data_IF_587454695543
#
_entry.id   IF_587454695543
#
_cell.length_a   1.000
_cell.length_b   1.000
_cell.length_c   1.000
_cell.angle_alpha   90.00
_cell.angle_beta   90.00
_cell.angle_gamma   90.00
#
_symmetry.space_group_name_H-M   'P 1'
#
loop_
_entity.id
_entity.type
_entity.pdbx_description
1 polymer ?
#
# COMPACT_ATOMS: atom_id res chain seq x y z
N UNK A 1 -30.97 5.58 12.63
CA UNK A 1 -29.75 5.68 13.65
C UNK A 1 -28.60 5.34 13.09
N UNK A 2 -27.97 4.79 11.83
CA UNK A 2 -27.02 4.61 11.60
C UNK A 2 -26.32 6.23 10.97
N UNK A 3 -27.16 6.86 9.64
CA UNK A 3 -26.43 8.01 9.31
C UNK A 3 -26.51 8.73 10.33
N UNK A 4 -27.28 9.21 11.18
CA UNK A 4 -26.78 10.03 12.26
C UNK A 4 -25.49 10.22 13.00
N UNK A 5 -25.42 8.69 13.24
CA UNK A 5 -23.82 8.48 14.02
C UNK A 5 -22.38 8.96 13.32
N UNK A 6 -22.70 7.88 11.41
CA UNK A 6 -21.43 8.65 10.62
C UNK A 6 -21.32 10.32 10.30
N UNK A 7 -22.71 10.90 10.52
CA UNK A 7 -22.66 12.56 10.32
C UNK A 7 -21.97 12.91 11.76
N UNK A 8 -22.68 12.34 12.84
CA UNK A 8 -21.83 12.56 14.28
C UNK A 8 -20.10 12.52 14.09
N UNK A 9 -19.64 11.33 13.55
CA UNK A 9 -18.46 11.10 13.56
C UNK A 9 -17.61 12.07 12.39
N UNK A 10 -18.08 12.46 11.56
CA UNK A 10 -17.88 13.10 10.16
C UNK A 10 -17.69 14.68 10.76
N UNK A 11 -19.02 14.96 12.41
CA UNK A 11 -18.31 16.45 12.71
C UNK A 11 -17.79 16.63 13.25
N UNK A 12 -17.40 15.35 14.58
CA UNK A 12 -15.93 15.08 15.38
C UNK A 12 -14.41 15.17 14.81
N UNK A 13 -14.98 14.74 13.60
CA UNK A 13 -13.70 15.13 12.72
C UNK A 13 -13.06 16.13 12.01
N UNK A 14 -13.95 17.38 12.12
CA UNK A 14 -13.93 18.70 11.50
C UNK A 14 -13.79 19.57 12.79
N UNK A 15 -14.03 18.92 13.96
CA UNK A 15 -14.00 19.99 15.10
C UNK A 15 -12.49 19.77 15.48
N UNK A 16 -11.52 18.50 15.22
CA UNK A 16 -10.56 17.95 15.61
C UNK A 16 -9.15 18.94 15.32
N UNK A 17 -9.54 19.56 14.00
CA UNK A 17 -8.15 19.84 12.51
C UNK A 17 -8.00 21.68 13.09
N UNK A 18 -8.89 22.37 13.37
CA UNK A 18 -8.18 23.69 14.47
C UNK A 18 -7.25 23.86 15.38
N UNK A 19 -6.18 23.37 15.13
CA UNK A 19 -4.89 23.80 15.74
C UNK A 19 -4.32 24.73 14.55
N UNK A 20 -4.23 25.69 14.78
CA UNK A 20 -2.92 26.82 14.17
C UNK A 20 -2.04 26.31 14.23
N UNK A 21 -1.11 26.17 12.86
CA UNK A 21 0.18 25.52 12.82
C UNK A 21 1.23 26.84 12.76
N UNK A 22 1.60 26.92 13.58
CA UNK A 22 2.64 27.97 13.36
C UNK A 22 3.65 28.12 12.59
N UNK A 23 3.67 27.04 11.96
CA UNK A 23 4.91 26.71 10.31
C UNK A 23 3.90 27.44 9.50
N UNK A 24 3.92 28.36 8.42
CA UNK A 24 3.55 28.12 6.86
C UNK A 24 3.11 27.09 6.29
N UNK A 25 1.90 26.81 5.78
CA UNK A 25 1.67 25.89 5.17
C UNK A 25 1.62 26.15 2.89
N UNK A 26 3.11 25.76 2.83
CA UNK A 26 2.94 26.00 1.37
C UNK A 26 2.57 24.71 0.49
N UNK A 27 1.44 24.97 -0.38
CA UNK A 27 -0.04 23.89 -1.34
C UNK A 27 0.16 23.96 -2.33
N UNK A 28 0.44 23.13 -3.11
CA UNK A 28 0.39 23.27 -5.07
C UNK A 28 -0.79 21.84 -5.39
N UNK A 29 -1.54 21.99 -6.88
CA UNK A 29 -2.25 21.07 -7.15
C UNK A 29 -1.27 20.70 -8.35
N UNK A 30 -2.03 19.58 -8.46
CA UNK A 30 -1.40 19.03 -10.04
C UNK A 30 -2.37 18.08 -10.55
N UNK A 31 -2.97 18.44 -12.20
CA UNK A 31 -3.27 17.66 -13.30
C UNK A 31 -2.58 16.66 -13.45
N UNK A 32 -2.85 15.32 -14.11
CA UNK A 32 -1.93 14.31 -14.61
C UNK A 32 -2.49 13.39 -15.35
N UNK A 33 -2.91 14.00 -16.59
CA UNK A 33 -3.76 13.25 -17.95
C UNK A 33 -2.36 12.28 -17.61
N UNK A 34 -2.49 10.73 -18.43
CA UNK A 34 -1.92 9.49 -18.53
C UNK A 34 -2.54 8.71 -19.60
N UNK A 35 -1.62 7.59 -20.34
CA UNK A 35 -2.06 6.97 -21.05
C UNK A 35 -1.13 5.79 -21.39
N UNK A 36 -1.17 4.79 -21.68
CA UNK A 36 -0.74 3.39 -21.35
C UNK A 36 -1.37 2.23 -21.72
N UNK A 37 -0.59 0.96 -21.00
CA UNK A 37 -0.66 -0.16 -21.44
C UNK A 37 -0.55 -1.04 -19.74
N UNK A 38 -1.29 -1.87 -19.98
CA UNK A 38 -1.55 -3.05 -19.01
C UNK A 38 -0.18 -4.12 -19.56
N UNK A 39 0.68 -3.85 -18.11
CA UNK A 39 2.06 -5.10 -18.07
C UNK A 39 1.32 -6.67 -18.09
N UNK A 40 1.80 -7.51 -19.01
CA UNK A 40 1.22 -8.77 -18.80
C UNK A 40 2.10 -9.78 -17.74
N UNK A 41 2.08 -9.65 -16.66
CA UNK A 41 2.53 -9.63 -15.71
C UNK A 41 1.87 -11.56 -14.86
N UNK A 42 0.74 -11.93 -15.87
CA UNK A 42 0.13 -13.21 -15.59
C UNK A 42 -0.20 -13.94 -17.03
N UNK A 43 -0.14 -14.50 -17.55
CA UNK A 43 -0.31 -14.91 -18.57
C UNK A 43 -2.55 -14.99 -18.75
N UNK A 44 -2.90 -15.49 -17.85
CA UNK A 44 -4.45 -15.07 -17.24
C UNK A 44 -5.06 -14.61 -17.28
N UNK A 45 -4.44 -13.13 -17.61
CA UNK A 45 -4.94 -11.67 -18.17
C UNK A 45 -4.56 -11.20 -19.30
N UNK A 46 -4.38 -11.70 -20.30
CA UNK A 46 -3.72 -11.66 -21.77
C UNK A 46 -5.05 -11.69 -22.70
N UNK A 47 -6.19 -12.18 -22.76
CA UNK A 47 -7.49 -11.84 -23.09
C UNK A 47 -7.98 -10.35 -22.37
N UNK A 48 -7.82 -9.76 -21.75
CA UNK A 48 -7.96 -8.95 -20.66
C UNK A 48 -7.09 -7.11 -21.45
N UNK A 49 -6.00 -7.60 -21.79
CA UNK A 49 -5.05 -6.64 -22.42
C UNK A 49 -5.74 -6.15 -24.19
N UNK A 50 -6.20 -5.57 -24.26
CA UNK A 50 -7.02 -4.87 -25.46
C UNK A 50 -6.73 -3.73 -25.83
N UNK A 51 -6.85 -2.87 -25.09
CA UNK A 51 -6.36 -1.49 -25.42
C UNK A 51 -5.36 -1.04 -24.47
N UNK A 52 -5.36 0.69 -24.87
CA UNK A 52 -4.53 1.24 -23.99
C UNK A 52 -5.29 1.93 -22.75
N UNK A 53 -4.98 1.34 -21.80
CA UNK A 53 -5.86 2.59 -20.30
C UNK A 53 -5.15 3.82 -20.44
N UNK A 54 -6.05 4.63 -20.07
CA UNK A 54 -5.76 6.12 -19.76
C UNK A 54 -6.98 7.17 -18.74
N UNK A 55 -6.14 7.57 -18.39
CA UNK A 55 -6.57 8.57 -17.22
C UNK A 55 -5.85 9.83 -16.47
N UNK A 56 -6.76 10.30 -15.37
CA UNK A 56 -5.86 11.37 -14.92
C UNK A 56 -5.63 11.23 -13.50
N UNK A 57 -4.35 11.68 -12.80
CA UNK A 57 -3.73 11.29 -11.66
C UNK A 57 -4.10 13.27 -11.08
N UNK A 58 -4.74 13.43 -10.12
CA UNK A 58 -5.13 15.08 -9.25
C UNK A 58 -4.57 14.38 -8.12
N UNK A 59 -3.89 15.57 -7.75
CA UNK A 59 -2.75 15.55 -6.66
C UNK A 59 -3.06 16.92 -5.49
N UNK A 60 -2.91 16.78 -4.27
CA UNK A 60 -2.72 17.98 -3.73
C UNK A 60 -1.84 18.09 -3.05
N UNK A 61 -0.84 18.84 -2.68
CA UNK A 61 0.55 18.59 -1.66
C UNK A 61 0.91 19.63 -1.25
N UNK A 62 0.99 19.15 0.27
CA UNK A 62 1.85 20.17 1.12
C UNK A 62 3.18 19.88 0.92
N UNK A 63 4.17 20.72 0.73
CA UNK A 63 5.41 21.17 0.78
C UNK A 63 6.28 21.03 1.77
N UNK A 64 7.32 20.75 2.40
CA UNK A 64 8.10 20.61 3.57
C UNK A 64 9.58 21.51 3.14
N UNK A 65 9.76 22.21 4.22
CA UNK A 65 10.85 23.13 3.87
C UNK A 65 12.01 22.34 5.27
N UNK A 66 11.82 21.37 6.04
CA UNK A 66 12.56 21.67 7.14
C UNK A 66 12.37 21.97 8.57
N UNK A 67 10.94 22.17 8.56
CA UNK A 67 10.30 22.43 10.14
C UNK A 67 10.62 20.92 10.66
N UNK A 68 9.87 19.97 10.09
CA UNK A 68 9.98 18.96 10.62
C UNK A 68 11.44 18.11 10.80
N UNK A 69 11.99 17.41 11.79
CA UNK A 69 13.22 16.85 11.54
C UNK A 69 13.15 15.45 11.02
N UNK A 70 12.42 14.91 10.48
CA UNK A 70 12.31 13.69 9.00
C UNK A 70 12.97 14.44 7.88
N UNK A 71 12.33 16.11 7.49
CA UNK A 71 12.27 16.07 6.24
C UNK A 71 13.55 16.47 5.24
N UNK A 72 14.51 17.04 6.32
CA UNK A 72 15.30 17.47 5.42
C UNK A 72 16.72 15.71 5.23
N UNK A 73 16.54 14.94 6.05
CA UNK A 73 17.00 13.83 5.73
C UNK A 73 16.92 12.75 3.89
N UNK A 74 15.14 13.32 4.13
CA UNK A 74 14.99 12.50 3.11
C UNK A 74 14.76 13.75 1.99
N UNK A 75 15.96 14.58 1.54
CA UNK A 75 15.47 15.64 0.57
C UNK A 75 13.88 16.83 0.61
N UNK A 76 13.52 16.74 1.79
CA UNK A 76 12.33 17.80 1.55
C UNK A 76 11.17 17.10 1.11
N UNK A 77 10.63 16.08 1.51
CA UNK A 77 9.58 15.29 0.43
C UNK A 77 8.22 15.73 0.61
N UNK A 78 7.71 16.42 0.06
CA UNK A 78 6.05 16.73 0.27
C UNK A 78 5.12 15.35 0.25
N UNK A 79 4.31 16.10 1.16
CA UNK A 79 3.33 15.12 1.45
C UNK A 79 1.65 15.12 0.42
N UNK A 80 0.57 14.28 0.88
CA UNK A 80 -0.41 14.61 0.17
C UNK A 80 -1.44 13.74 0.06
N UNK A 81 -2.53 14.14 -0.96
CA UNK A 81 -3.63 13.67 -1.26
C UNK A 81 -3.62 12.76 -2.61
N UNK A 82 -4.06 11.96 -3.58
CA UNK A 82 -4.09 11.87 -5.21
C UNK A 82 -5.74 11.25 -5.23
N UNK A 83 -5.87 11.86 -6.08
CA UNK A 83 -7.32 11.15 -6.69
C UNK A 83 -6.99 10.37 -8.21
N UNK A 84 -7.23 9.44 -8.32
CA UNK A 84 -6.86 8.58 -9.76
C UNK A 84 -7.90 8.16 -10.63
N UNK A 85 -8.61 8.87 -11.49
CA UNK A 85 -9.70 7.83 -12.08
C UNK A 85 -8.79 7.41 -13.34
N UNK A 86 -9.20 6.20 -13.85
CA UNK A 86 -8.85 5.48 -14.89
C UNK A 86 -9.99 4.69 -15.78
N UNK A 87 -10.06 4.75 -16.85
CA UNK A 87 -10.62 3.82 -17.94
C UNK A 87 -9.47 2.65 -18.03
N UNK A 88 -10.12 1.76 -18.19
CA UNK A 88 -8.89 0.39 -18.55
C UNK A 88 -9.35 0.24 -20.18
N UNK A 89 -10.24 0.58 -20.68
CA UNK A 89 -10.95 0.60 -22.06
C UNK A 89 -11.26 -1.07 -22.53
N UNK A 90 -10.97 -1.30 -21.35
CA UNK A 90 -12.40 -2.95 -21.58
C UNK A 90 -13.42 -2.94 -20.98
N UNK A 91 -13.91 -3.24 -21.19
CA UNK A 91 -15.97 -3.22 -20.72
C UNK A 91 -15.98 -4.47 -19.66
N UNK A 92 -15.04 -5.88 -19.75
CA UNK A 92 -14.58 -6.58 -18.63
C UNK A 92 -13.91 -5.96 -17.40
N UNK A 93 -12.72 -5.13 -17.77
CA UNK A 93 -11.98 -4.39 -16.67
C UNK A 93 -12.99 -3.38 -16.01
N UNK A 94 -14.00 -2.71 -16.77
CA UNK A 94 -14.50 -1.14 -16.43
C UNK A 94 -13.83 0.48 -16.05
N UNK A 95 -14.14 0.71 -15.11
CA UNK A 95 -13.73 2.41 -14.68
C UNK A 95 -13.00 1.73 -13.37
N UNK A 96 -11.72 2.77 -13.12
CA UNK A 96 -11.46 2.59 -11.83
C UNK A 96 -10.90 4.40 -10.86
N UNK A 97 -11.44 4.55 -9.76
CA UNK A 97 -11.80 5.79 -8.82
C UNK A 97 -10.73 5.69 -7.89
N UNK A 98 -9.88 5.73 -7.60
CA UNK A 98 -9.13 5.68 -6.23
C UNK A 98 -8.78 7.20 -5.89
N UNK A 99 -8.60 6.98 -4.21
CA UNK A 99 -8.29 7.78 -3.57
C UNK A 99 -6.59 7.13 -2.89
N UNK A 100 -5.69 8.29 -2.59
CA UNK A 100 -4.49 7.93 -2.09
C UNK A 100 -4.15 8.60 -1.21
N UNK A 101 -3.28 8.22 -0.53
CA UNK A 101 -2.26 9.42 0.04
C UNK A 101 -1.47 9.13 -0.09
N UNK A 102 0.04 10.30 -0.04
CA UNK A 102 1.50 10.23 -0.89
C UNK A 102 2.44 10.70 -0.16
N UNK A 103 3.40 10.39 -0.85
CA UNK A 103 4.77 10.83 -0.73
C UNK A 103 5.24 11.35 -2.06
N UNK A 104 6.14 12.56 -2.35
CA UNK A 104 6.64 13.19 -3.39
C UNK A 104 8.14 13.38 -2.86
N UNK A 105 9.23 12.32 -2.88
CA UNK A 105 10.48 12.23 -3.33
C UNK A 105 11.28 13.45 -3.90
N UNK A 106 12.44 13.73 -3.54
CA UNK A 106 12.84 14.88 -4.52
C UNK A 106 14.39 14.45 -5.03
N UNK A 107 14.76 14.68 -6.59
CA UNK A 107 16.08 14.06 -6.82
C UNK A 107 16.50 15.50 -7.60
N UNK A 108 18.26 16.03 -7.60
CA UNK A 108 18.77 16.69 -8.82
C UNK A 108 17.90 17.81 -8.67
N UNK A 109 17.92 18.84 -7.21
CA UNK A 109 17.57 19.42 -7.14
C UNK A 109 16.42 20.08 -7.02
N UNK A 110 15.66 18.73 -6.92
CA UNK A 110 14.04 18.45 -7.32
C UNK A 110 13.61 18.78 -8.65
N UNK A 111 14.42 18.86 -9.74
CA UNK A 111 14.33 18.57 -11.25
C UNK A 111 13.24 17.02 -11.38
N UNK A 112 13.74 16.11 -10.10
CA UNK A 112 13.19 14.89 -10.84
C UNK A 112 12.14 14.43 -9.29
N UNK A 113 11.05 14.07 -9.72
CA UNK A 113 10.32 13.78 -8.62
C UNK A 113 9.53 12.53 -8.63
N UNK A 114 9.91 11.50 -7.38
CA UNK A 114 9.58 10.84 -7.54
C UNK A 114 8.39 10.35 -6.33
N UNK A 115 7.11 10.20 -6.77
CA UNK A 115 5.50 9.81 -5.98
C UNK A 115 5.18 8.68 -6.31
N UNK A 116 4.93 8.21 -4.92
CA UNK A 116 4.28 7.10 -4.33
C UNK A 116 3.15 7.36 -3.52
N UNK A 117 2.26 6.37 -3.62
CA UNK A 117 0.81 6.58 -3.69
C UNK A 117 0.22 5.26 -2.66
N UNK A 118 -0.71 5.22 -1.86
CA UNK A 118 -1.26 4.32 -1.47
C UNK A 118 -2.77 4.65 -1.09
N UNK A 119 -3.48 3.59 -1.81
CA UNK A 119 -5.10 4.33 -1.57
C UNK A 119 -5.97 2.61 -1.69
N UNK A 120 -7.25 3.12 -1.60
CA UNK A 120 -8.13 2.51 -1.95
C UNK A 120 -9.18 3.01 -3.39
N UNK A 121 -9.26 2.04 -4.04
CA UNK A 121 -9.98 2.45 -5.49
C UNK A 121 -11.45 1.61 -5.72
N UNK A 122 -12.27 2.16 -6.08
CA UNK A 122 -13.48 1.48 -6.86
C UNK A 122 -13.68 0.99 -8.18
N UNK A 123 -13.54 -0.20 -8.42
CA UNK A 123 -13.75 -0.42 -9.75
C UNK A 123 -15.50 -0.83 -10.05
N UNK A 124 -16.05 -0.93 -11.03
CA UNK A 124 -17.05 -0.66 -12.01
C UNK A 124 -17.57 -1.64 -11.78
N UNK A 125 -16.52 -2.88 -12.62
CA UNK A 125 -16.89 -4.08 -12.80
C UNK A 125 -15.84 -5.21 -12.44
N UNK A 126 -16.67 -5.39 -11.35
CA UNK A 126 -15.61 -6.68 -10.95
C UNK A 126 -16.26 -7.96 -11.54
N UNK A 127 -15.44 -9.03 -11.04
CA UNK A 127 -15.76 -10.10 -11.73
C UNK A 127 -17.46 -11.11 -11.09
N UNK A 128 -18.64 -11.00 -11.72
CA UNK A 128 -19.26 -11.72 -11.85
C UNK A 128 -19.50 -13.11 -12.52
N UNK A 129 -20.09 -14.09 -12.02
CA UNK A 129 -20.45 -15.29 -12.45
C UNK A 129 -21.41 -15.54 -13.47
N UNK A 130 -21.96 -14.71 -13.73
CA UNK A 130 -23.18 -14.63 -14.37
C UNK A 130 -23.15 -13.47 -15.37
N UNK A 131 -22.92 -12.28 -15.13
CA UNK A 131 -22.77 -10.88 -15.83
C UNK A 131 -21.43 -10.26 -16.65
N UNK A 132 -20.19 -10.66 -15.70
CA UNK A 132 -18.77 -10.85 -15.94
C UNK A 132 -17.66 -11.88 -15.62
N UNK A 133 -18.15 -13.16 -15.89
CA UNK A 133 -16.92 -14.02 -15.54
C UNK A 133 -15.73 -14.01 -16.49
N UNK A 134 -15.31 -13.43 -17.29
CA UNK A 134 -14.10 -13.20 -17.69
C UNK A 134 -13.36 -12.15 -17.33
N UNK A 135 -14.12 -11.28 -15.93
CA UNK A 135 -12.77 -10.60 -15.50
C UNK A 135 -12.10 -10.99 -14.26
N UNK A 136 -11.06 -11.96 -14.10
CA UNK A 136 -10.47 -12.80 -13.45
C UNK A 136 -9.26 -11.72 -13.03
N UNK A 137 -9.43 -10.44 -13.42
CA UNK A 137 -8.34 -9.80 -12.55
C UNK A 137 -8.99 -8.87 -11.63
N UNK A 138 -9.97 -8.47 -11.35
CA UNK A 138 -10.38 -8.03 -9.75
C UNK A 138 -11.81 -8.59 -8.95
N UNK A 139 -11.76 -9.51 -8.20
CA UNK A 139 -12.83 -9.94 -7.46
C UNK A 139 -13.47 -9.07 -6.97
N UNK A 140 -13.77 -7.62 -6.24
CA UNK A 140 -14.15 -7.53 -6.04
C UNK A 140 -14.13 -5.29 -6.62
N UNK A 141 -15.76 -4.45 -6.39
CA UNK A 141 -15.12 -3.16 -6.42
C UNK A 141 -14.47 -2.50 -5.50
N UNK A 142 -14.22 -2.85 -3.99
CA UNK A 142 -13.04 -2.13 -3.44
C UNK A 142 -12.10 -2.91 -3.64
N UNK A 143 -10.85 -2.37 -4.09
CA UNK A 143 -9.40 -2.76 -4.27
C UNK A 143 -7.82 -1.82 -3.47
N UNK A 144 -7.69 -2.68 -3.11
CA UNK A 144 -6.02 -1.90 -2.70
C UNK A 144 -5.69 -1.29 -4.32
N UNK A 145 -4.63 -0.09 -4.08
CA UNK A 145 -4.09 0.57 -5.17
C UNK A 145 -3.16 1.05 -4.57
N UNK A 146 -2.31 0.85 -5.73
CA UNK A 146 -0.79 1.60 -5.30
C UNK A 146 -0.58 2.65 -6.77
N UNK A 147 0.10 3.41 -6.59
CA UNK A 147 0.94 3.78 -7.71
C UNK A 147 2.01 4.23 -7.59
N UNK A 148 3.00 4.30 -8.50
CA UNK A 148 4.46 5.17 -8.52
C UNK A 148 4.31 6.40 -10.17
N UNK A 149 4.97 7.36 -10.03
CA UNK A 149 5.09 8.56 -10.45
C UNK A 149 6.36 9.19 -10.70
N UNK A 150 6.99 9.08 -11.73
CA UNK A 150 8.78 9.36 -11.79
C UNK A 150 8.68 10.62 -12.96
N UNK A 151 8.68 11.88 -12.43
CA UNK A 151 8.06 12.64 -13.31
C UNK A 151 9.68 13.74 -13.42
N UNK A 152 9.97 14.55 -14.60
CA UNK A 152 10.60 15.44 -14.44
C UNK A 152 9.37 16.66 -14.51
N UNK A 153 10.03 17.55 -13.11
CA UNK A 153 9.14 18.56 -12.61
C UNK A 153 9.98 19.90 -13.38
N UNK A 154 8.98 20.93 -13.40
CA UNK A 154 9.60 21.94 -13.92
C UNK A 154 8.25 22.84 -12.92
N UNK A 155 8.38 23.45 -11.66
CA UNK A 155 7.91 24.31 -11.04
C UNK A 155 7.79 26.01 -11.69
N UNK A 156 6.71 26.55 -11.47
CA UNK A 156 6.95 28.39 -11.77
C UNK A 156 7.57 28.20 -13.22
N UNK A 157 7.68 27.55 -14.26
CA UNK A 157 7.63 27.97 -15.60
C UNK A 157 7.34 29.44 -16.06
N UNK A 158 6.10 29.30 -15.54
CA UNK A 158 5.20 30.99 -15.53
C UNK A 158 4.44 31.27 -14.16
N UNK A 159 5.03 32.27 -13.37
CA UNK A 159 3.95 32.46 -12.22
C UNK A 159 3.75 31.46 -11.60
N UNK A 160 2.73 31.25 -10.80
CA UNK A 160 2.84 29.90 -10.56
C UNK A 160 2.24 28.98 -11.09
N UNK A 161 2.50 29.01 -12.27
CA UNK A 161 2.04 28.04 -13.47
C UNK A 161 3.49 26.88 -13.58
N UNK A 162 3.73 25.89 -13.22
CA UNK A 162 4.58 24.97 -13.32
C UNK A 162 3.92 23.34 -14.44
N UNK A 163 5.03 23.13 -14.95
CA UNK A 163 4.89 21.41 -15.89
C UNK A 163 5.36 20.32 -15.22
N UNK A 164 5.28 19.04 -15.90
CA UNK A 164 5.81 17.59 -15.62
C UNK A 164 5.80 17.05 -16.10
N UNK A 165 6.18 15.97 -16.59
CA UNK A 165 6.14 14.94 -17.39
C UNK A 165 7.08 13.53 -17.11
N UNK A 166 6.74 12.38 -17.36
CA UNK A 166 7.12 11.33 -17.43
C UNK A 166 6.26 10.08 -17.27
N UNK A 167 6.60 8.96 -16.26
CA UNK A 167 5.68 7.63 -16.46
C UNK A 167 5.35 7.51 -15.04
N UNK A 168 4.19 6.65 -15.33
CA UNK A 168 2.95 6.45 -14.23
C UNK A 168 3.25 5.06 -13.96
N UNK A 169 3.08 3.97 -12.82
CA UNK A 169 2.65 2.85 -12.95
C UNK A 169 1.73 2.84 -11.92
N UNK A 170 0.34 2.04 -12.28
CA UNK A 170 -0.97 2.00 -11.79
C UNK A 170 -1.26 0.09 -11.18
N UNK A 171 -0.95 0.10 -9.68
CA UNK A 171 -1.24 -1.17 -9.78
C UNK A 171 -2.77 -1.34 -8.82
N UNK A 172 -3.65 -2.13 -9.45
CA UNK A 172 -5.05 -2.67 -8.46
C UNK A 172 -5.05 -3.75 -8.23
N UNK A 173 -5.30 -4.39 -7.25
CA UNK A 173 -6.00 -5.81 -6.64
C UNK A 173 -6.16 -5.43 -5.82
N UNK A 174 -7.26 -6.58 -4.79
CA UNK A 174 -7.89 -6.89 -3.85
C UNK A 174 -7.08 -7.85 -2.40
N UNK A 175 -5.95 -7.22 -3.08
CA UNK A 175 -5.16 -8.39 -1.85
C UNK A 175 -5.37 -10.05 -1.42
N UNK A 176 -6.13 -10.69 -2.53
CA UNK A 176 -6.78 -11.82 -2.01
C UNK A 176 -7.94 -11.76 -0.56
N UNK A 177 -8.65 -10.54 -1.04
CA UNK A 177 -9.58 -10.48 0.02
C UNK A 177 -11.14 -11.60 -0.42
N UNK A 178 -10.64 -11.13 -2.05
CA UNK A 178 -11.67 -12.03 -2.66
C UNK A 178 -11.57 -12.47 -4.10
N UNK A 179 -11.27 -14.09 -4.34
CA UNK A 179 -11.10 -14.58 -5.60
C UNK A 179 -12.35 -14.17 -6.55
N UNK A 180 -12.00 -14.15 -7.94
CA UNK A 180 -10.41 -14.07 -8.33
C UNK A 180 -10.22 -12.23 -8.35
N UNK A 181 -8.48 -12.62 -8.27
CA UNK A 181 -7.38 -11.95 -8.00
C UNK A 181 -6.11 -11.61 -8.91
N UNK A 182 -6.43 -11.89 -9.94
CA UNK A 182 -4.74 -11.74 -10.89
C UNK A 182 -4.43 -10.20 -10.80
N UNK A 183 -5.31 -9.69 -10.68
CA UNK A 183 -4.91 -7.83 -10.42
C UNK A 183 -4.33 -7.40 -11.96
N UNK A 184 -4.08 -6.18 -12.18
CA UNK A 184 -3.81 -5.18 -13.71
C UNK A 184 -2.44 -4.40 -12.68
N UNK A 185 -1.92 -4.16 -13.65
CA UNK A 185 -0.76 -3.15 -13.39
C UNK A 185 -0.71 -2.60 -14.89
N UNK A 186 -0.64 -1.27 -14.79
CA UNK A 186 -0.46 -0.34 -15.93
C UNK A 186 0.49 0.62 -15.90
N UNK A 187 1.25 0.26 -17.05
CA UNK A 187 2.40 1.57 -17.26
C UNK A 187 2.22 2.39 -18.00
N UNK A 188 2.13 3.79 -17.96
CA UNK A 188 1.59 5.17 -18.78
C UNK A 188 2.54 5.83 -18.77
N UNK A 189 2.64 6.27 -20.52
CA UNK A 189 3.52 8.12 -20.04
C UNK A 189 2.58 9.03 -19.68
N UNK A 190 2.67 9.71 -19.09
CA UNK A 190 1.86 11.01 -18.32
C UNK A 190 2.94 12.35 -18.97
N UNK A 191 1.78 13.70 -18.83
CA UNK A 191 2.72 14.62 -19.03
C UNK A 191 1.51 16.17 -18.47
N UNK A 192 1.48 16.51 -17.22
CA UNK A 192 0.65 17.29 -16.60
C UNK A 192 1.03 18.86 -16.28
N UNK A 193 0.36 19.65 -15.27
CA UNK A 193 0.08 20.74 -15.06
C UNK A 193 0.00 20.85 -13.63
N UNK A 194 1.15 21.73 -12.70
CA UNK A 194 1.49 22.21 -11.57
C UNK A 194 0.83 23.80 -11.43
N UNK A 195 0.27 24.04 -9.98
CA UNK A 195 0.11 25.30 -10.13
C UNK A 195 0.67 25.14 -8.45
N UNK A 196 0.99 26.33 -7.81
CA UNK A 196 1.39 26.31 -6.61
C UNK A 196 0.16 27.65 -6.17
N UNK A 197 -0.70 27.23 -5.17
CA UNK A 197 -1.70 28.15 -4.66
C UNK A 197 -1.15 28.63 -3.82
N UNK A 198 -0.01 28.79 -2.36
CA UNK A 198 0.29 29.75 -1.79
C UNK A 198 2.00 29.07 -1.59
N UNK A 199 2.86 29.81 -2.43
CA UNK A 199 4.65 28.74 -2.16
C UNK A 199 5.27 30.48 -2.61
N UNK A 200 6.57 30.69 -1.32
CA UNK A 200 7.38 31.46 -0.96
C UNK A 200 8.40 31.23 -2.10
N UNK A 201 9.05 31.72 -3.44
CA UNK A 201 10.04 31.39 -4.12
C UNK A 201 11.06 31.16 -3.34
N UNK A 202 11.22 31.96 -2.32
CA UNK A 202 12.45 32.61 -1.48
C UNK A 202 12.30 31.56 0.03
N UNK A 203 11.42 30.69 0.11
CA UNK A 203 11.29 29.40 1.59
C UNK A 203 12.74 28.77 1.21
N UNK A 204 13.52 28.98 2.82
CA UNK A 204 14.87 28.59 2.96
C UNK A 204 14.67 26.97 2.96
N UNK A 205 15.44 25.99 2.79
CA UNK A 205 15.25 24.80 3.25
C UNK A 205 16.38 24.83 4.62
N UNK A 206 15.73 24.92 5.78
CA UNK A 206 15.83 24.58 6.82
C UNK A 206 16.87 22.95 7.07
N UNK A 207 17.67 22.91 7.45
CA UNK A 207 18.61 21.95 7.94
C UNK A 207 19.00 21.75 9.25
N UNK A 208 17.87 21.38 10.25
CA UNK A 208 18.07 20.85 11.79
C UNK A 208 18.96 19.85 12.12
N UNK A 209 20.54 20.38 12.88
CA UNK A 209 20.94 18.66 13.19
C UNK A 209 19.86 17.81 14.27
N UNK A 210 20.71 16.83 14.02
CA UNK A 210 19.72 15.96 14.29
C UNK A 210 20.56 15.03 15.77
N UNK A 211 19.73 14.94 16.61
CA UNK A 211 20.45 13.95 17.77
C UNK A 211 20.58 12.27 17.55
N UNK A 212 21.52 11.71 17.78
CA UNK A 212 21.74 10.42 17.69
C UNK A 212 20.80 9.96 18.15
N UNK A 213 20.35 9.05 18.04
CA UNK A 213 19.23 7.57 18.56
C UNK A 213 20.17 6.44 18.67
N UNK A 214 20.35 6.41 20.29
CA UNK A 214 21.06 5.11 20.73
C UNK A 214 19.88 4.12 21.89
N UNK A 215 18.96 3.46 20.78
CA UNK A 215 18.40 3.13 21.90
C UNK A 215 18.80 1.27 22.04
N UNK A 216 18.37 0.70 23.24
CA UNK A 216 18.69 -1.17 23.48
C UNK A 216 17.72 -1.69 22.69
N UNK A 217 17.90 -2.91 22.53
CA UNK A 217 17.50 -3.76 21.86
C UNK A 217 15.78 -3.35 22.67
N UNK A 218 14.81 -3.54 21.64
CA UNK A 218 12.95 -3.33 22.41
C UNK A 218 12.15 -4.76 21.41
N UNK A 219 11.87 -4.99 22.33
CA UNK A 219 10.78 -6.52 22.35
C UNK A 219 9.25 -5.88 21.61
N UNK A 220 8.95 -6.13 20.64
CA UNK A 220 7.95 -6.18 19.94
C UNK A 220 6.73 -7.35 20.20
N UNK A 221 5.57 -6.96 20.44
CA UNK A 221 4.67 -7.84 20.25
C UNK A 221 3.25 -7.54 19.40
N UNK A 222 3.19 -8.25 18.30
CA UNK A 222 2.10 -7.61 17.43
C UNK A 222 0.92 -8.42 17.28
N UNK A 223 -0.57 -8.31 17.14
CA UNK A 223 -1.35 -9.10 16.61
C UNK A 223 -2.08 -8.22 15.56
N UNK A 224 -2.02 -9.26 14.47
CA UNK A 224 -2.99 -9.31 12.97
C UNK A 224 -3.52 -9.76 12.82
N UNK A 225 -4.61 -9.30 12.15
CA UNK A 225 -5.93 -9.91 11.29
C UNK A 225 -6.81 -8.98 10.31
N UNK A 226 -7.25 -9.75 9.54
CA UNK A 226 -7.97 -9.70 8.27
C UNK A 226 -8.71 -10.66 7.95
N UNK A 227 -9.26 -10.56 6.97
CA UNK A 227 -10.04 -11.97 5.71
C UNK A 227 -9.18 -11.73 4.43
N UNK A 228 -9.44 -13.27 3.90
CA UNK A 228 -8.49 -13.41 2.65
C UNK A 228 -9.21 -14.69 2.50
N UNK A 229 -9.39 -15.18 0.82
CA UNK A 229 -10.18 -16.50 0.51
C UNK A 229 -8.85 -17.10 -0.41
N UNK A 230 -8.89 -18.14 -0.75
CA UNK A 230 -8.01 -19.05 -1.54
C UNK A 230 -8.19 -18.73 -2.78
N UNK A 231 -7.44 -19.06 -4.19
CA UNK A 231 -7.27 -18.88 -5.24
C UNK A 231 -8.72 -19.33 -5.97
N UNK A 232 -9.27 -20.30 -5.18
CA UNK A 232 -10.48 -20.96 -5.58
C UNK A 232 -11.67 -20.27 -5.72
N UNK A 233 -12.19 -19.58 -6.55
CA UNK A 233 -13.68 -18.68 -6.92
C UNK A 233 -14.79 -19.07 -6.18
N UNK A 234 -15.41 -18.61 -5.35
CA UNK A 234 -16.29 -18.90 -4.08
C UNK A 234 -16.48 -20.06 -3.35
N UNK A 235 -14.27 -20.13 -2.70
CA UNK A 235 -14.50 -21.20 -1.85
C UNK A 235 -14.69 -20.19 -0.47
N UNK A 236 -15.12 -18.82 -0.56
CA UNK A 236 -15.65 -18.10 0.24
C UNK A 236 -14.36 -16.81 1.52
N UNK A 237 -14.57 -16.18 2.24
CA UNK A 237 -13.64 -15.37 3.11
C UNK A 237 -13.87 -16.17 3.95
N UNK A 238 -12.43 -16.04 4.96
CA UNK A 238 -12.15 -16.55 6.49
C UNK A 238 -11.07 -15.19 7.14
N UNK A 239 -11.59 -15.26 8.15
CA UNK A 239 -10.76 -14.64 9.44
C UNK A 239 -9.54 -15.15 8.93
N UNK A 240 -8.18 -14.34 9.33
CA UNK A 240 -6.83 -14.97 9.53
C UNK A 240 -6.48 -14.13 11.22
N UNK A 241 -6.24 -14.72 11.66
CA UNK A 241 -4.83 -14.53 12.80
C UNK A 241 -3.46 -14.69 12.83
N UNK A 242 -2.55 -13.55 13.03
CA UNK A 242 -1.49 -13.35 13.57
C UNK A 242 -0.52 -12.67 14.52
N UNK A 243 0.19 -14.02 15.47
CA UNK A 243 0.71 -13.33 16.06
C UNK A 243 2.55 -13.69 16.20
N UNK A 244 2.78 -12.18 16.30
CA UNK A 244 4.18 -11.88 15.83
C UNK A 244 4.99 -11.55 17.21
N UNK A 245 6.28 -12.14 17.64
CA UNK A 245 7.27 -11.98 18.78
C UNK A 245 8.23 -11.45 17.88
N UNK A 246 9.33 -9.98 18.29
CA UNK A 246 10.19 -9.68 17.48
C UNK A 246 11.14 -8.62 18.32
N UNK A 247 12.45 -8.78 18.39
CA UNK A 247 13.19 -8.07 18.79
C UNK A 247 13.71 -6.90 17.67
N UNK A 248 13.64 -5.46 17.59
CA UNK A 248 14.10 -4.62 17.25
C UNK A 248 15.53 -4.12 17.39
N UNK A 249 16.35 -3.54 16.66
CA UNK A 249 17.77 -2.89 17.11
C UNK A 249 17.73 -1.44 16.13
N UNK A 250 17.66 -0.28 16.91
CA UNK A 250 17.64 0.91 16.11
C UNK A 250 19.22 1.04 15.90
N UNK A 251 19.81 0.80 14.38
CA UNK A 251 21.08 1.08 13.65
C UNK A 251 21.53 2.82 13.84
N UNK A 252 19.68 3.48 13.94
CA UNK A 252 20.08 5.12 14.00
C UNK A 252 18.73 5.52 13.85
N UNK A 253 18.89 7.03 13.68
CA UNK A 253 17.54 7.49 13.57
C UNK A 253 16.17 7.04 12.33
N UNK A 254 16.81 6.17 11.38
CA UNK A 254 16.04 6.08 10.25
C UNK A 254 15.66 4.50 9.78
N UNK A 255 16.51 3.93 10.52
CA UNK A 255 16.48 2.17 10.51
C UNK A 255 16.71 1.66 11.81
N UNK A 256 16.03 0.47 11.71
CA UNK A 256 16.17 -0.66 12.77
C UNK A 256 16.23 -2.19 11.63
N UNK A 257 16.78 -2.90 12.66
CA UNK A 257 16.76 -4.46 12.20
C UNK A 257 15.97 -5.15 13.32
N UNK A 258 15.17 -6.29 12.59
CA UNK A 258 14.27 -7.00 13.09
C UNK A 258 14.65 -8.55 13.56
N UNK A 259 14.55 -9.19 14.40
CA UNK A 259 14.71 -10.30 14.32
C UNK A 259 13.53 -11.18 15.28
N UNK A 260 12.63 -12.11 14.31
CA UNK A 260 11.79 -12.88 15.22
C UNK A 260 10.78 -13.96 14.79
N UNK A 261 9.17 -13.79 14.86
CA UNK A 261 8.90 -15.18 14.85
C UNK A 261 7.17 -15.05 14.18
N UNK A 262 6.67 -15.65 13.69
CA UNK A 262 5.39 -15.62 13.45
C UNK A 262 4.46 -16.99 13.28
N UNK A 263 2.98 -16.82 14.13
CA UNK A 263 2.54 -18.14 14.36
C UNK A 263 1.05 -17.47 13.28
N UNK A 264 0.92 -18.21 12.56
CA UNK A 264 0.18 -17.98 11.69
C UNK A 264 -1.47 -19.17 11.41
N UNK A 265 -2.80 -18.06 11.93
CA UNK A 265 -3.87 -19.29 11.61
C UNK A 265 -4.56 -18.58 10.21
N UNK A 266 -4.18 -18.87 9.08
CA UNK A 266 -4.73 -18.68 8.32
C UNK A 266 -6.07 -19.74 7.56
N UNK A 267 -7.08 -19.33 8.71
CA UNK A 267 -8.31 -20.45 8.60
C UNK A 267 -9.01 -20.67 6.90
N UNK A 268 -8.76 -19.82 6.01
CA UNK A 268 -8.81 -19.85 4.46
C UNK A 268 -8.37 -21.59 3.72
N UNK A 269 -6.85 -21.90 4.11
CA UNK A 269 -6.61 -23.42 3.96
C UNK A 269 -7.00 -24.29 4.40
N UNK A 270 -8.02 -24.20 5.68
CA UNK A 270 -9.31 -24.99 5.80
C UNK A 270 -9.75 -25.70 4.67
N UNK A 271 -10.24 -24.97 4.08
CA UNK A 271 -11.59 -25.18 3.40
C UNK A 271 -10.99 -25.31 1.78
N UNK A 272 -9.34 -24.81 1.64
CA UNK A 272 -8.61 -25.25 0.45
C UNK A 272 -8.08 -26.75 0.62
N UNK A 273 -7.41 -27.08 1.97
CA UNK A 273 -7.25 -28.63 2.31
C UNK A 273 -8.52 -29.78 1.97
N UNK A 274 -9.52 -29.37 2.14
CA UNK A 274 -10.75 -29.77 1.98
C UNK A 274 -10.96 -30.28 1.04
N UNK A 275 -11.10 -28.99 0.32
CA UNK A 275 -11.50 -29.10 -1.47
C UNK A 275 -10.59 -30.26 -2.05
N UNK A 276 -9.38 -29.59 -1.82
CA UNK A 276 -8.01 -30.29 -2.63
C UNK A 276 -8.59 -31.94 -2.18
N UNK A 277 -8.79 -32.66 -0.77
CA UNK A 277 -8.68 -33.71 -0.55
C UNK A 277 -10.22 -34.30 -1.12
N UNK A 278 -11.01 -33.67 -1.48
CA UNK A 278 -12.66 -34.18 -2.22
C UNK A 278 -12.24 -34.57 -3.56
N UNK A 279 -11.49 -33.19 -4.22
CA UNK A 279 -12.03 -32.95 -5.63
C UNK A 279 -11.04 -33.28 -6.42
N UNK A 280 -9.53 -33.41 -5.83
CA UNK A 280 -8.40 -34.11 -6.71
C UNK A 280 -7.40 -35.25 -5.62
N UNK A 281 -7.90 -36.28 -6.00
CA UNK A 281 -7.18 -37.37 -5.38
C UNK A 281 -5.62 -37.75 -5.69
N UNK A 282 -5.15 -37.22 -6.66
CA UNK A 282 -4.04 -37.01 -7.41
C UNK A 282 -3.06 -36.37 -6.45
N UNK A 283 -3.17 -35.56 -5.54
CA UNK A 283 -2.70 -34.11 -5.16
C UNK A 283 -2.18 -34.97 -3.68
N UNK A 284 -3.37 -36.28 -3.53
CA UNK A 284 -2.72 -37.20 -2.20
C UNK A 284 -2.78 -36.40 -0.44
N UNK A 285 -3.90 -34.61 -0.65
CA UNK A 285 -3.94 -34.02 0.42
C UNK A 285 -4.48 -35.10 1.64
N UNK A 286 -4.11 -35.23 3.09
CA UNK A 286 -4.84 -35.22 3.74
C UNK A 286 -5.69 -34.14 4.35
N UNK A 287 -6.97 -34.41 4.72
CA UNK A 287 -8.41 -33.65 5.02
C UNK A 287 -7.95 -33.40 6.28
N UNK A 288 -6.78 -34.00 7.26
CA UNK A 288 -6.64 -34.07 8.75
C UNK A 288 -5.01 -33.16 8.81
N UNK A 289 -4.34 -32.44 7.32
CA UNK A 289 -3.69 -31.58 7.37
C UNK A 289 -3.61 -30.41 8.38
N UNK A 290 -2.72 -30.02 9.21
CA UNK A 290 -2.86 -28.80 9.95
C UNK A 290 -2.79 -27.87 8.91
N UNK A 291 -3.65 -26.78 9.15
CA UNK A 291 -3.56 -24.97 8.19
C UNK A 291 -2.47 -24.04 9.02
N UNK A 292 -2.07 -24.72 10.28
CA UNK A 292 -1.81 -23.57 10.90
C UNK A 292 0.02 -23.44 10.24
N UNK A 293 0.51 -22.27 10.36
CA UNK A 293 2.23 -21.83 10.11
C UNK A 293 2.76 -21.25 11.16
N UNK A 294 4.06 -22.10 11.39
CA UNK A 294 5.14 -21.18 12.18
C UNK A 294 6.72 -20.63 11.52
N UNK A 295 6.51 -19.50 11.63
CA UNK A 295 7.83 -18.64 10.62
C UNK A 295 8.43 -17.96 11.65
N UNK A 296 9.62 -18.08 11.01
CA UNK A 296 11.03 -17.09 11.40
C UNK A 296 11.21 -15.41 10.77
N UNK A 297 11.45 -14.63 10.82
CA UNK A 297 11.67 -13.76 9.97
C UNK A 297 12.49 -12.72 10.45
N UNK A 298 13.90 -12.26 9.53
CA UNK A 298 14.42 -10.92 9.38
C UNK A 298 13.69 -9.71 8.69
N UNK A 299 13.78 -8.57 9.64
CA UNK A 299 13.36 -7.39 8.67
C UNK A 299 13.78 -6.06 9.09
N UNK A 300 13.51 -5.13 8.10
CA UNK A 300 14.17 -3.57 8.49
C UNK A 300 12.93 -3.08 8.64
N UNK A 301 13.07 -1.94 9.49
CA UNK A 301 11.78 -0.75 9.20
C UNK A 301 12.55 0.56 9.21
N UNK A 302 12.23 1.51 8.41
CA UNK A 302 12.78 2.45 7.82
C UNK A 302 11.30 3.91 8.66
N UNK A 303 12.17 4.65 9.59
CA UNK A 303 11.16 5.76 10.28
C UNK A 303 11.17 6.71 9.31
N UNK A 304 10.14 7.46 9.28
CA UNK A 304 9.71 8.45 8.71
C UNK A 304 8.55 9.22 9.16
N UNK A 305 9.14 10.05 10.47
CA UNK A 305 7.91 10.90 11.08
C UNK A 305 7.31 9.52 12.10
N UNK A 306 6.43 10.21 12.35
CA UNK A 306 4.89 9.13 13.26
C UNK A 306 5.12 7.74 12.43
N UNK A 307 5.66 7.39 11.14
CA UNK A 307 5.20 6.51 10.89
C UNK A 307 6.30 6.00 10.23
N UNK A 308 6.22 4.14 9.80
CA UNK A 308 7.47 3.57 9.41
C UNK A 308 6.99 2.63 8.35
N UNK A 309 8.42 2.12 7.72
CA UNK A 309 8.26 1.28 6.45
C UNK A 309 8.50 -0.45 6.84
N UNK A 310 7.85 -1.23 6.78
CA UNK A 310 8.49 -2.26 7.30
C UNK A 310 8.83 -3.47 6.23
N UNK A 311 9.71 -3.51 6.13
CA UNK A 311 10.05 -4.83 4.98
C UNK A 311 10.76 -6.36 5.71
N UNK A 312 10.14 -7.53 5.47
CA UNK A 312 10.20 -8.75 6.50
C UNK A 312 10.44 -9.97 5.51
N UNK A 313 11.33 -10.36 5.86
CA UNK A 313 11.66 -11.55 4.79
C UNK A 313 11.47 -12.94 5.77
N UNK A 314 10.92 -14.36 5.70
CA UNK A 314 10.87 -14.96 6.37
C UNK A 314 10.43 -16.23 6.13
N UNK A 315 10.75 -17.53 7.04
CA UNK A 315 11.08 -18.69 5.95
C UNK A 315 9.66 -19.19 6.93
N UNK A 316 9.41 -20.26 6.91
CA UNK A 316 7.90 -21.12 7.48
C UNK A 316 8.98 -22.50 8.42
N UNK A 317 8.84 -22.54 9.67
CA UNK A 317 9.52 -23.35 10.17
C UNK A 317 8.79 -24.74 10.62
N UNK A 318 7.29 -24.37 10.43
CA UNK A 318 6.31 -25.43 10.89
C UNK A 318 5.47 -25.05 9.44
N UNK A 319 5.09 -25.83 8.40
CA UNK A 319 4.70 -26.12 7.58
C UNK A 319 3.88 -27.01 6.63
N UNK A 320 3.12 -27.63 7.37
CA UNK A 320 2.45 -29.43 7.01
C UNK A 320 1.74 -29.13 5.93
N UNK A 321 1.30 -27.94 5.63
CA UNK A 321 0.27 -27.90 4.05
C UNK A 321 1.33 -27.02 3.02
N UNK A 322 1.52 -27.55 1.94
CA UNK A 322 2.18 -26.88 0.56
C UNK A 322 1.17 -25.93 -0.03
N UNK A 323 1.67 -24.48 0.22
CA UNK A 323 0.65 -23.55 -0.11
C UNK A 323 2.11 -22.09 -0.50
N UNK A 324 2.02 -21.91 -2.06
CA UNK A 324 2.79 -21.12 -2.37
C UNK A 324 4.44 -20.73 -1.96
N UNK A 325 4.99 -21.94 -1.45
CA UNK A 325 5.96 -22.36 -0.68
C UNK A 325 6.62 -21.72 0.38
N UNK A 326 7.70 -22.25 1.37
CA UNK A 326 7.82 -22.05 2.38
C UNK A 326 8.50 -20.76 3.14
N UNK A 327 9.17 -19.61 1.86
CA UNK A 327 9.41 -18.55 2.10
C UNK A 327 7.98 -17.20 1.67
N UNK A 328 8.12 -16.47 2.90
CA UNK A 328 7.20 -15.44 2.49
C UNK A 328 7.86 -14.12 2.48
N UNK A 329 7.17 -12.96 2.29
CA UNK A 329 7.72 -11.30 2.36
C UNK A 329 6.62 -10.93 3.04
N UNK A 330 7.01 -9.75 3.82
CA UNK A 330 6.23 -9.00 4.10
C UNK A 330 6.61 -7.35 4.30
N UNK A 331 5.10 -6.72 3.74
CA UNK A 331 5.60 -5.08 3.10
C UNK A 331 4.56 -4.05 4.08
N UNK A 332 4.95 -3.53 4.87
CA UNK A 332 3.49 -2.73 5.20
C UNK A 332 4.18 -1.46 6.04
N UNK A 333 3.22 -0.45 6.21
CA UNK A 333 3.29 0.63 7.13
C UNK A 333 2.90 0.56 8.61
N UNK A 334 3.78 1.32 9.58
CA UNK A 334 3.12 1.41 10.84
C UNK A 334 2.88 2.81 11.19
N UNK A 335 2.25 3.20 12.46
CA UNK A 335 1.83 4.39 12.48
C UNK A 335 2.13 3.82 13.81
N UNK A 336 3.11 4.91 14.99
CA UNK A 336 3.08 4.94 16.50
C UNK A 336 2.29 6.04 16.70
N UNK A 337 1.86 5.48 18.30
CA UNK A 337 1.16 6.56 19.02
C UNK A 337 2.08 6.41 20.02
N UNK A 338 2.29 7.67 20.30
CA UNK A 338 3.17 7.75 21.78
C UNK A 338 4.51 6.69 21.08
N UNK A 339 4.98 6.59 22.43
CA UNK A 339 6.69 6.16 22.35
C UNK A 339 6.80 4.48 21.99
N UNK A 340 5.14 3.75 22.49
CA UNK A 340 5.23 2.23 23.01
C UNK A 340 4.47 1.65 21.69
N UNK A 341 2.77 2.07 21.50
CA UNK A 341 1.85 1.78 20.69
C UNK A 341 2.23 1.93 19.17
N UNK A 342 1.63 1.20 18.29
CA UNK A 342 1.14 1.04 16.88
C UNK A 342 0.11 0.54 16.23
N UNK A 343 -0.01 1.12 15.10
CA UNK A 343 -0.86 0.40 14.45
C UNK A 343 -0.42 0.01 13.20
N UNK A 344 -0.57 -1.14 12.23
CA UNK A 344 0.02 -1.35 10.93
C UNK A 344 -0.87 -1.61 10.13
N UNK A 345 -1.06 -1.60 8.81
CA UNK A 345 -1.16 -2.32 7.66
C UNK A 345 -0.18 -2.58 6.61
N UNK A 346 -0.47 -4.14 6.45
CA UNK A 346 0.98 -4.99 5.87
C UNK A 346 0.24 -5.54 4.90
N UNK A 347 1.06 -5.83 3.85
CA UNK A 347 1.11 -7.00 2.55
C UNK A 347 1.57 -8.28 3.32
N UNK A 348 1.35 -9.16 3.37
CA UNK A 348 2.05 -10.53 3.18
C UNK A 348 1.73 -11.52 2.06
N UNK A 349 3.20 -12.00 1.67
CA UNK A 349 2.82 -12.30 0.27
C UNK A 349 4.43 -13.39 0.28
N UNK A 350 3.76 -14.52 -0.89
CA UNK A 350 5.12 -15.78 -1.42
C UNK A 350 5.73 -15.04 -2.52
N UNK A 351 6.65 -14.21 -2.46
CA UNK A 351 7.38 -13.74 -3.65
C UNK A 351 6.20 -12.14 -4.25
N UNK A 352 5.57 -12.48 -5.55
CA UNK A 352 4.95 -11.83 -6.18
C UNK A 352 3.81 -12.17 -6.00
N UNK A 353 3.62 -13.26 -5.22
CA UNK A 353 1.97 -13.67 -4.76
C UNK A 353 1.03 -12.42 -3.21
N UNK A 354 0.31 -12.38 -3.34
CA UNK A 354 -0.46 -11.66 -1.87
C UNK A 354 -1.35 -12.83 -1.55
N UNK A 355 -0.82 -12.78 -0.14
CA UNK A 355 -1.52 -14.10 0.49
C UNK A 355 -2.46 -12.74 1.48
N UNK A 356 -2.25 -12.12 1.78
CA UNK A 356 -3.50 -11.07 2.56
C UNK A 356 -2.52 -9.52 2.99
N UNK A 357 -3.77 -8.64 3.25
CA UNK A 357 -3.41 -7.68 3.32
C UNK A 357 -4.02 -7.88 5.47
N UNK A 358 -3.10 -7.30 6.03
CA UNK A 358 -2.74 -7.76 7.39
C UNK A 358 -3.26 -5.94 7.87
N UNK A 359 -4.35 -6.18 8.90
CA UNK A 359 -4.07 -5.12 9.68
C UNK A 359 -4.15 -5.60 11.34
N UNK A 360 -2.73 -4.85 11.78
CA UNK A 360 -2.17 -4.88 13.01
C UNK A 360 -2.41 -4.25 14.00
N UNK A 361 -2.16 -4.16 15.51
CA UNK A 361 -2.22 -3.37 16.10
C UNK A 361 -0.71 -3.95 17.12
N UNK A 362 0.37 -3.58 17.80
CA UNK A 362 1.29 -3.66 18.37
C UNK A 362 1.85 -2.93 19.57
N UNK A 363 2.40 -3.32 19.94
CA UNK A 363 3.50 -2.81 21.35
C UNK A 363 4.94 -3.02 21.20
N UNK A 364 5.76 -1.89 21.48
CA UNK A 364 7.33 -2.16 21.54
C UNK A 364 7.57 -1.70 22.69
N UNK A 365 8.46 -2.60 23.53
CA UNK A 365 8.55 -2.25 24.64
C UNK A 365 9.96 -2.04 25.45
#
# INVERSE_FOLDING_TARGET
>A
MKIRILLLCLLCFSLGYAQQEDTPAYWNMDVTPFYGSILLHNTDISHLIREHPSGVILGFNKQTFGHEGWEAPFNFPDTGFSVVYQDMKNSTLGHNLGVYLHYNFYLLKRKLQFRIGQGIAYNTNPYNKEENFRNNAYGSHLMSSTFLVFNYNRPRLYKNLGVKAGISLVHYSNANVKAPNTSTNTFAFNAGLIYDLKGDPNEEFIRKEQPEIRESVKMNLVFRSGINESDVINSGQYPFYIFSAYADKRLGKFSAIQLGSDVFYSNFLKELIRFQSISFPELEVDPATDFKRVGIFVGHELFINKLSVITQLGYYVYYPFDFEGQVYNRVGVKRYFGDKWFAALSLKSHAAKAEAVEMGIGIRL
#
